data_IF_876483811041
#
_entry.id   IF_876483811041
#
_cell.length_a   1.000
_cell.length_b   1.000
_cell.length_c   1.000
_cell.angle_alpha   90.00
_cell.angle_beta   90.00
_cell.angle_gamma   90.00
#
_symmetry.space_group_name_H-M   'P 1'
#
loop_
_entity.id
_entity.type
_entity.pdbx_description
1 polymer ?
#
# COMPACT_ATOMS: atom_id res chain seq x y z
N UNK A 1 -59.54 -66.35 -3.01
CA UNK A 1 -57.98 -65.68 -4.04
C UNK A 1 -58.79 -64.94 -4.97
N UNK A 2 -58.88 -63.44 -5.09
CA UNK A 2 -59.58 -62.95 -6.22
C UNK A 2 -58.51 -61.70 -6.36
N UNK A 3 -58.03 -62.10 -7.42
CA UNK A 3 -56.82 -60.87 -7.77
C UNK A 3 -57.36 -59.77 -8.77
N UNK A 4 -56.95 -58.50 -7.81
CA UNK A 4 -57.57 -57.58 -8.89
C UNK A 4 -57.15 -57.16 -9.82
N UNK A 5 -57.48 -56.91 -10.96
CA UNK A 5 -56.61 -56.41 -12.28
C UNK A 5 -56.47 -55.38 -12.60
N UNK A 6 -55.35 -54.61 -12.61
CA UNK A 6 -55.60 -52.92 -12.92
C UNK A 6 -56.55 -51.95 -13.51
N UNK A 7 -56.65 -51.61 -13.15
CA UNK A 7 -58.09 -50.32 -14.09
C UNK A 7 -57.46 -49.71 -14.82
N UNK A 8 -57.53 -49.32 -15.77
CA UNK A 8 -56.66 -49.00 -16.98
C UNK A 8 -57.84 -47.84 -16.60
N UNK A 9 -57.37 -46.60 -16.76
CA UNK A 9 -57.98 -45.25 -16.43
C UNK A 9 -57.87 -44.89 -17.81
N UNK A 10 -58.65 -45.20 -18.92
CA UNK A 10 -58.42 -44.45 -20.06
C UNK A 10 -58.68 -42.57 -20.25
N UNK A 11 -57.40 -42.22 -20.66
CA UNK A 11 -57.18 -40.82 -20.86
C UNK A 11 -58.29 -39.89 -21.54
N UNK A 12 -59.08 -39.10 -20.85
CA UNK A 12 -60.41 -38.91 -21.08
C UNK A 12 -60.47 -37.39 -21.77
N UNK A 13 -59.08 -37.11 -22.66
CA UNK A 13 -58.28 -36.01 -23.15
C UNK A 13 -59.13 -35.98 -24.90
N UNK A 14 -60.19 -37.24 -24.98
CA UNK A 14 -60.41 -37.44 -26.34
C UNK A 14 -61.82 -37.36 -26.51
N UNK A 15 -62.61 -36.15 -26.34
CA UNK A 15 -64.26 -35.92 -26.57
C UNK A 15 -63.98 -34.24 -26.87
N UNK A 16 -64.26 -33.47 -27.98
CA UNK A 16 -64.74 -32.54 -28.00
C UNK A 16 -64.67 -32.39 -29.46
N UNK A 17 -65.86 -31.48 -29.90
CA UNK A 17 -66.58 -32.10 -31.65
C UNK A 17 -65.04 -31.24 -32.34
N UNK A 18 -64.95 -32.17 -33.79
CA UNK A 18 -64.08 -31.55 -34.50
C UNK A 18 -64.73 -30.29 -35.23
N UNK A 19 -64.25 -29.17 -35.60
CA UNK A 19 -64.31 -27.62 -36.84
C UNK A 19 -63.64 -26.75 -36.44
N UNK A 20 -62.56 -27.45 -35.92
CA UNK A 20 -61.27 -26.18 -36.67
C UNK A 20 -60.21 -27.69 -36.92
N UNK A 21 -59.85 -27.35 -38.01
CA UNK A 21 -58.19 -27.94 -38.86
C UNK A 21 -57.05 -27.66 -37.94
N UNK A 22 -56.75 -27.71 -36.89
CA UNK A 22 -55.28 -27.59 -36.36
C UNK A 22 -54.82 -28.82 -36.74
N UNK A 23 -53.83 -28.73 -37.32
CA UNK A 23 -52.62 -29.87 -37.24
C UNK A 23 -52.02 -29.64 -36.04
N UNK A 24 -51.74 -31.43 -35.68
CA UNK A 24 -51.19 -31.74 -34.03
C UNK A 24 -49.88 -31.23 -33.93
N UNK A 25 -49.54 -30.59 -33.29
CA UNK A 25 -47.99 -29.60 -33.19
C UNK A 25 -47.52 -28.68 -34.37
N UNK A 26 -48.50 -28.47 -34.85
CA UNK A 26 -48.08 -27.03 -35.40
C UNK A 26 -49.03 -25.58 -34.73
N UNK A 27 -48.03 -24.66 -35.12
CA UNK A 27 -48.10 -23.13 -34.40
C UNK A 27 -49.20 -22.50 -34.78
N UNK A 28 -49.98 -22.26 -34.22
CA UNK A 28 -51.72 -21.23 -34.17
C UNK A 28 -51.48 -20.11 -34.94
N UNK A 29 -52.10 -19.79 -35.40
CA UNK A 29 -52.32 -18.47 -36.05
C UNK A 29 -52.11 -18.62 -38.11
N UNK A 30 -53.41 -17.73 -38.78
CA UNK A 30 -53.25 -17.38 -39.95
C UNK A 30 -52.31 -17.52 -41.16
N UNK A 31 -51.18 -17.42 -40.25
CA UNK A 31 -49.90 -18.03 -41.42
C UNK A 31 -48.81 -18.82 -40.56
N UNK A 32 -49.06 -19.55 -39.45
CA UNK A 32 -48.61 -20.55 -38.49
C UNK A 32 -47.40 -19.98 -37.96
N UNK A 33 -47.37 -18.61 -37.48
CA UNK A 33 -47.02 -17.98 -37.15
C UNK A 33 -46.77 -17.73 -35.27
N UNK A 34 -47.23 -18.44 -34.73
CA UNK A 34 -47.37 -19.09 -33.02
C UNK A 34 -46.60 -19.46 -32.73
N UNK A 35 -46.30 -19.96 -31.37
CA UNK A 35 -45.11 -20.63 -31.14
C UNK A 35 -46.21 -21.62 -30.56
N UNK A 36 -45.25 -23.06 -31.26
CA UNK A 36 -45.78 -24.36 -31.00
C UNK A 36 -45.26 -25.10 -29.76
N UNK A 37 -44.64 -24.70 -29.40
CA UNK A 37 -44.10 -25.13 -27.96
C UNK A 37 -44.27 -24.08 -26.40
N UNK A 38 -44.76 -24.91 -25.80
CA UNK A 38 -45.37 -24.10 -24.89
C UNK A 38 -44.36 -23.30 -23.97
N UNK A 39 -44.39 -22.04 -23.18
CA UNK A 39 -43.30 -21.09 -22.65
C UNK A 39 -42.70 -22.07 -21.56
N UNK A 40 -41.49 -22.07 -21.78
CA UNK A 40 -40.58 -22.56 -20.55
C UNK A 40 -41.14 -21.85 -19.03
N UNK A 41 -41.62 -22.28 -18.30
CA UNK A 41 -41.88 -21.60 -17.07
C UNK A 41 -40.61 -22.45 -16.06
N UNK A 42 -39.95 -20.89 -15.71
CA UNK A 42 -38.63 -21.89 -14.75
C UNK A 42 -39.29 -21.68 -12.95
N UNK A 43 -39.76 -22.43 -12.84
CA UNK A 43 -40.55 -22.19 -11.71
C UNK A 43 -39.19 -22.66 -10.33
N UNK A 44 -38.73 -21.48 -9.63
CA UNK A 44 -38.06 -21.38 -8.68
C UNK A 44 -38.60 -22.12 -7.24
N UNK A 45 -37.47 -22.86 -7.00
CA UNK A 45 -38.33 -23.51 -6.00
C UNK A 45 -37.21 -22.87 -4.22
N UNK A 46 -37.41 -21.97 -4.12
CA UNK A 46 -36.44 -20.93 -2.94
C UNK A 46 -37.65 -20.10 -2.87
N UNK A 47 -37.57 -19.84 -1.30
CA UNK A 47 -38.64 -19.11 -0.67
C UNK A 47 -37.65 -17.85 -0.64
N UNK A 48 -36.58 -17.55 -1.10
CA UNK A 48 -36.01 -16.40 -1.18
C UNK A 48 -36.47 -15.26 -2.13
N UNK A 49 -36.54 -14.11 -1.85
CA UNK A 49 -37.60 -13.42 -2.32
C UNK A 49 -36.95 -12.90 -3.91
N UNK A 50 -37.73 -12.22 -4.70
CA UNK A 50 -37.08 -11.93 -6.20
C UNK A 50 -35.96 -10.94 -6.02
N UNK A 51 -34.85 -11.16 -6.89
CA UNK A 51 -34.18 -10.17 -6.67
C UNK A 51 -33.10 -10.05 -6.09
N UNK A 52 -33.07 -11.75 -4.83
CA UNK A 52 -32.06 -11.91 -4.19
C UNK A 52 -30.87 -12.65 -5.13
N UNK A 53 -29.59 -12.41 -4.89
CA UNK A 53 -28.57 -13.66 -5.65
C UNK A 53 -28.35 -14.58 -4.77
N UNK A 54 -28.40 -15.54 -4.98
CA UNK A 54 -27.43 -16.84 -4.37
C UNK A 54 -27.13 -16.43 -2.67
N UNK A 55 -27.31 -16.97 -1.85
CA UNK A 55 -26.73 -16.72 -0.76
C UNK A 55 -25.36 -17.23 -0.63
N UNK A 56 -24.76 -17.86 -1.02
CA UNK A 56 -23.08 -18.27 -2.42
C UNK A 56 -22.38 -17.49 -2.47
N UNK A 57 -23.19 -16.45 -3.16
CA UNK A 57 -22.79 -15.87 -4.53
C UNK A 57 -22.31 -14.19 -3.70
N UNK A 58 -22.94 -14.37 -3.11
CA UNK A 58 -22.81 -12.73 -2.13
C UNK A 58 -22.23 -13.46 -1.20
N UNK A 59 -21.90 -14.31 -0.81
CA UNK A 59 -20.73 -14.38 0.37
C UNK A 59 -19.32 -14.62 -0.19
N UNK A 60 -19.52 -14.85 -1.49
CA UNK A 60 -18.11 -15.02 -2.37
C UNK A 60 -17.43 -13.54 -2.79
N UNK A 61 -18.70 -12.21 -2.69
CA UNK A 61 -18.81 -11.31 -3.39
C UNK A 61 -18.21 -10.53 -1.87
N UNK A 62 -18.35 -10.67 -1.01
CA UNK A 62 -18.14 -10.07 0.32
C UNK A 62 -16.76 -10.72 0.97
N UNK A 63 -16.35 -11.81 0.68
CA UNK A 63 -14.94 -12.29 0.53
C UNK A 63 -14.06 -11.33 -0.24
N UNK A 64 -14.40 -11.30 -1.46
CA UNK A 64 -13.53 -10.87 -2.23
C UNK A 64 -13.14 -9.15 -2.32
N UNK A 65 -14.53 -8.28 -1.29
CA UNK A 65 -14.48 -7.44 -1.17
C UNK A 65 -13.34 -7.01 -0.05
N UNK A 66 -13.54 -8.01 1.30
CA UNK A 66 -12.83 -8.03 2.48
C UNK A 66 -10.99 -8.32 1.98
N UNK A 67 -10.64 -9.57 0.89
CA UNK A 67 -9.48 -9.66 0.70
C UNK A 67 -8.84 -8.19 0.05
N UNK A 68 -9.87 -7.81 -1.02
CA UNK A 68 -9.21 -6.78 -1.75
C UNK A 68 -9.01 -5.32 -0.51
N UNK A 69 -9.92 -5.18 0.53
CA UNK A 69 -9.70 -4.46 1.45
C UNK A 69 -8.25 -4.24 2.38
N UNK A 70 -8.26 -6.06 2.63
CA UNK A 70 -7.31 -6.28 3.37
C UNK A 70 -5.79 -6.00 2.66
N UNK A 71 -5.48 -6.57 1.38
CA UNK A 71 -4.39 -5.71 0.74
C UNK A 71 -4.32 -4.97 0.53
N UNK A 72 -5.36 -3.82 0.02
CA UNK A 72 -4.78 -2.14 0.27
C UNK A 72 -4.45 -1.77 1.78
N UNK A 73 -5.35 -2.29 2.79
CA UNK A 73 -4.72 -1.31 4.39
C UNK A 73 -3.28 -2.49 4.34
N UNK A 74 -2.51 -3.34 4.06
CA UNK A 74 -1.62 -3.58 4.02
C UNK A 74 -0.41 -2.84 2.66
N UNK A 75 -0.90 -2.87 2.12
CA UNK A 75 -0.16 -1.67 0.87
C UNK A 75 0.13 0.04 1.74
N UNK A 76 -1.22 0.56 2.24
CA UNK A 76 -0.85 1.69 3.28
C UNK A 76 0.08 1.69 4.18
N UNK A 77 -0.39 0.85 5.25
CA UNK A 77 0.70 0.17 6.37
C UNK A 77 2.07 0.04 6.44
N UNK A 78 1.97 -0.57 4.70
CA UNK A 78 4.09 -0.99 4.37
C UNK A 78 4.29 0.62 4.09
N UNK A 79 3.65 1.22 2.86
CA UNK A 79 3.70 2.73 2.74
C UNK A 79 4.59 3.75 3.87
N UNK A 80 3.30 3.98 4.59
CA UNK A 80 3.28 4.49 5.95
C UNK A 80 5.00 3.88 6.62
N UNK A 81 5.24 2.70 7.01
CA UNK A 81 6.05 2.02 7.93
C UNK A 81 7.17 2.92 7.38
N UNK A 82 7.58 2.66 5.70
CA UNK A 82 8.88 2.94 4.93
C UNK A 82 8.81 4.65 5.46
N UNK A 83 7.59 5.39 5.17
CA UNK A 83 7.56 6.82 5.53
C UNK A 83 8.31 7.30 7.23
N UNK A 84 7.49 6.21 8.03
CA UNK A 84 8.19 6.79 9.48
C UNK A 84 9.58 6.99 9.69
N UNK A 85 10.03 5.77 9.46
CA UNK A 85 11.24 5.29 9.33
C UNK A 85 12.47 6.16 8.94
N UNK A 86 12.00 6.07 7.38
CA UNK A 86 12.67 7.48 6.51
C UNK A 86 12.84 8.74 7.37
N UNK A 87 11.87 9.57 8.04
CA UNK A 87 11.99 10.70 8.35
C UNK A 87 12.78 10.36 10.07
N UNK A 88 12.33 9.18 10.80
CA UNK A 88 13.50 9.36 12.04
C UNK A 88 14.77 9.23 11.71
N UNK A 89 15.54 8.65 10.81
CA UNK A 89 16.74 8.50 9.75
C UNK A 89 16.87 9.88 9.33
N UNK A 90 16.19 10.69 8.50
CA UNK A 90 16.82 11.97 8.44
C UNK A 90 16.73 12.92 9.64
N UNK A 91 15.77 12.95 10.86
CA UNK A 91 16.46 13.70 11.73
C UNK A 91 17.36 13.00 12.77
N UNK A 92 17.55 12.19 12.64
CA UNK A 92 19.09 11.68 13.45
C UNK A 92 20.29 12.09 12.71
N UNK A 93 20.42 11.89 11.26
CA UNK A 93 21.02 12.37 10.61
C UNK A 93 21.65 14.10 10.74
N UNK A 94 20.68 14.65 10.79
CA UNK A 94 20.65 15.80 10.64
C UNK A 94 22.10 16.13 11.98
N UNK A 95 21.34 15.12 13.05
CA UNK A 95 21.65 15.68 15.10
C UNK A 95 22.92 15.13 15.13
N UNK A 96 23.64 13.82 14.09
CA UNK A 96 24.81 13.23 13.69
C UNK A 96 25.47 14.00 12.76
N UNK A 97 24.91 14.80 11.96
CA UNK A 97 25.80 15.51 10.82
C UNK A 97 26.31 16.91 11.60
N UNK A 98 25.09 17.32 12.75
CA UNK A 98 25.85 18.57 13.16
C UNK A 98 26.72 18.29 14.51
N UNK A 99 26.74 17.28 15.06
CA UNK A 99 27.81 16.97 16.18
C UNK A 99 29.40 17.17 15.69
N UNK A 100 29.21 16.24 14.34
CA UNK A 100 30.51 16.05 13.71
C UNK A 100 30.61 17.14 13.31
N UNK A 101 30.31 18.65 12.66
CA UNK A 101 30.36 19.69 11.94
C UNK A 101 31.50 19.96 13.26
N UNK A 102 30.30 20.37 14.60
CA UNK A 102 30.48 21.18 15.66
C UNK A 102 31.94 20.33 15.58
N UNK A 103 32.34 19.10 15.77
CA UNK A 103 33.65 18.69 16.85
C UNK A 103 34.37 19.33 15.42
N UNK A 104 34.64 19.10 14.08
CA UNK A 104 35.51 19.72 13.29
C UNK A 104 35.91 21.42 13.73
N UNK A 105 34.38 22.05 14.00
CA UNK A 105 35.00 23.87 13.70
C UNK A 105 35.74 23.80 15.46
N UNK A 106 35.63 23.08 16.13
CA UNK A 106 36.31 22.92 17.53
C UNK A 106 37.82 22.56 17.19
N UNK A 107 37.90 21.77 16.39
CA UNK A 107 39.55 20.99 16.03
C UNK A 107 40.31 22.17 15.39
N UNK A 108 39.28 23.06 14.34
CA UNK A 108 39.94 23.81 13.57
C UNK A 108 40.51 25.36 14.20
N UNK A 109 39.20 25.68 15.30
CA UNK A 109 39.54 26.95 15.90
C UNK A 109 40.42 26.88 17.51
N UNK A 110 41.15 25.60 17.01
CA UNK A 110 42.43 25.95 18.27
C UNK A 110 41.52 25.96 19.68
N UNK A 111 41.05 25.90 20.10
CA UNK A 111 40.10 25.89 21.61
C UNK A 111 40.84 24.61 22.17
N UNK A 112 41.73 24.92 23.35
CA UNK A 112 42.62 23.79 23.75
C UNK A 112 41.23 22.57 24.02
N UNK A 113 42.14 21.60 23.57
CA UNK A 113 41.88 19.88 23.65
C UNK A 113 42.40 19.54 25.05
N UNK A 114 41.99 19.90 25.57
CA UNK A 114 41.43 18.99 27.31
C UNK A 114 41.65 17.78 26.75
N UNK A 115 42.34 16.55 26.57
CA UNK A 115 42.50 15.42 25.59
C UNK A 115 41.26 14.55 26.36
N UNK A 116 40.00 14.33 25.92
CA UNK A 116 39.22 13.36 26.68
C UNK A 116 40.44 11.89 26.71
N UNK A 117 39.83 10.83 27.55
CA UNK A 117 40.24 10.13 28.21
C UNK A 117 39.98 8.90 26.58
N UNK A 118 41.07 8.33 25.76
CA UNK A 118 40.60 7.42 25.00
C UNK A 118 40.20 6.29 24.88
N UNK A 119 39.27 6.16 24.89
CA UNK A 119 38.08 4.38 25.10
C UNK A 119 38.29 4.00 23.78
N UNK A 120 39.60 3.60 23.13
CA UNK A 120 39.72 3.02 21.69
C UNK A 120 38.81 2.06 21.38
N UNK A 121 37.59 1.60 21.88
CA UNK A 121 36.80 0.62 21.52
C UNK A 121 35.21 0.87 21.19
N UNK A 122 34.77 1.96 20.19
CA UNK A 122 33.81 2.08 19.42
C UNK A 122 33.95 1.81 18.02
N UNK A 123 34.28 0.74 17.24
CA UNK A 123 33.46 0.04 16.30
C UNK A 123 32.55 -1.13 16.52
N UNK A 124 31.25 -0.87 16.79
CA UNK A 124 30.41 -1.91 16.82
C UNK A 124 29.02 -1.42 17.59
N UNK A 125 27.76 -1.76 16.86
CA UNK A 125 26.67 -1.13 16.90
C UNK A 125 26.11 -1.37 18.38
N UNK A 126 24.76 -0.34 18.24
CA UNK A 126 24.49 0.06 19.63
C UNK A 126 24.74 1.74 20.59
N UNK A 127 23.84 2.40 20.58
CA UNK A 127 22.65 2.65 21.44
C UNK A 127 23.10 3.08 22.75
N UNK A 128 22.86 4.57 22.86
CA UNK A 128 22.62 5.49 23.87
C UNK A 128 23.74 5.48 24.88
N UNK A 129 24.53 6.70 24.81
CA UNK A 129 24.73 7.35 26.18
C UNK A 129 24.02 8.89 25.72
N UNK A 130 23.13 9.13 26.69
CA UNK A 130 22.80 10.58 26.27
C UNK A 130 23.29 11.08 27.36
N UNK A 131 24.73 11.97 26.75
CA UNK A 131 24.97 13.82 27.42
C UNK A 131 23.69 14.32 27.77
N UNK A 132 23.02 14.33 28.67
CA UNK A 132 22.39 15.81 29.28
C UNK A 132 23.37 16.77 29.00
N UNK A 133 23.41 17.24 27.71
CA UNK A 133 23.76 19.02 27.52
C UNK A 133 22.36 19.25 26.92
N UNK A 134 22.26 20.43 27.24
CA UNK A 134 20.98 20.70 26.74
C UNK A 134 20.26 20.43 25.59
N UNK A 135 19.04 20.10 25.59
CA UNK A 135 18.28 20.10 24.48
C UNK A 135 17.69 21.29 23.76
N UNK A 136 18.99 21.76 22.85
CA UNK A 136 18.55 22.60 21.92
C UNK A 136 18.16 21.59 20.23
N UNK A 137 17.03 21.89 20.19
CA UNK A 137 16.57 20.59 18.91
C UNK A 137 16.96 20.74 17.93
N UNK A 138 18.30 20.23 17.83
CA UNK A 138 19.07 20.84 16.66
C UNK A 138 18.46 20.77 15.41
N UNK A 139 18.23 21.74 14.89
CA UNK A 139 17.44 21.84 13.36
C UNK A 139 18.12 21.78 12.31
N UNK A 140 17.58 21.29 11.14
CA UNK A 140 18.13 21.49 9.69
C UNK A 140 18.85 23.07 9.58
N UNK A 141 18.34 24.05 9.84
CA UNK A 141 18.90 25.33 10.40
C UNK A 141 20.32 25.44 10.75
N UNK A 142 20.44 24.92 12.05
CA UNK A 142 21.62 25.06 12.62
C UNK A 142 22.59 24.27 12.10
N UNK A 143 22.63 23.06 11.47
CA UNK A 143 23.40 22.46 10.91
C UNK A 143 23.69 23.14 9.45
N UNK A 144 23.08 23.90 8.88
CA UNK A 144 23.39 24.83 7.64
C UNK A 144 24.62 26.05 8.24
N UNK A 145 24.30 26.54 9.37
CA UNK A 145 24.83 27.33 10.01
C UNK A 145 26.36 27.48 10.12
N UNK A 146 26.15 26.33 10.80
CA UNK A 146 27.93 25.67 10.95
C UNK A 146 28.37 25.45 9.57
N UNK A 147 28.32 24.47 8.84
CA UNK A 147 28.73 23.90 7.71
C UNK A 147 29.00 25.22 6.58
N UNK A 148 28.14 26.40 6.72
CA UNK A 148 28.58 27.94 6.24
C UNK A 148 29.72 28.46 7.15
N UNK A 149 29.50 28.17 8.37
CA UNK A 149 31.20 28.61 8.96
C UNK A 149 32.57 28.12 8.76
N UNK A 150 32.05 27.08 8.72
CA UNK A 150 33.15 25.80 8.07
C UNK A 150 33.96 26.25 6.74
N UNK A 151 33.37 26.55 5.90
CA UNK A 151 33.23 26.35 4.44
C UNK A 151 33.95 28.46 4.31
N UNK A 152 33.02 29.14 4.84
CA UNK A 152 33.07 30.56 4.79
C UNK A 152 34.84 30.75 5.16
N UNK A 153 34.76 30.52 6.72
CA UNK A 153 36.01 30.72 7.39
C UNK A 153 37.34 29.94 7.26
N UNK A 154 36.98 28.61 7.61
CA UNK A 154 37.89 27.16 7.12
C UNK A 154 38.04 26.57 6.18
N UNK A 155 37.48 27.26 4.73
CA UNK A 155 37.79 26.58 3.78
C UNK A 155 37.35 24.99 3.88
N UNK A 156 36.76 24.18 4.78
CA UNK A 156 36.71 23.15 5.07
C UNK A 156 35.07 22.61 4.47
N UNK A 157 35.34 21.30 4.22
CA UNK A 157 33.87 20.19 3.99
C UNK A 157 33.82 19.19 4.42
N UNK A 158 32.99 19.14 5.68
CA UNK A 158 32.55 18.21 6.33
C UNK A 158 32.13 16.80 5.35
N UNK A 159 31.74 16.97 4.24
CA UNK A 159 30.86 15.78 3.61
C UNK A 159 32.46 15.38 2.73
N UNK A 160 33.11 16.15 2.15
CA UNK A 160 34.30 15.80 1.65
C UNK A 160 35.53 15.14 1.86
N UNK A 161 35.65 16.21 3.48
CA UNK A 161 36.24 15.73 4.62
C UNK A 161 37.63 15.73 4.59
N UNK A 162 37.81 17.35 3.27
CA UNK A 162 39.23 18.42 3.50
C UNK A 162 38.74 19.59 3.28
N UNK A 163 39.91 20.29 3.21
CA UNK A 163 40.12 21.98 3.88
C UNK A 163 40.58 22.43 2.37
N UNK A 164 40.20 23.03 1.75
CA UNK A 164 40.56 23.60 0.55
C UNK A 164 41.51 24.87 0.63
N UNK A 165 42.70 25.01 -0.17
CA UNK A 165 43.42 26.32 0.38
C UNK A 165 42.74 27.59 -0.37
N UNK A 166 41.85 27.47 -1.11
CA UNK A 166 41.11 28.90 -1.21
C UNK A 166 39.47 28.73 -1.28
N UNK A 167 38.53 29.58 -1.37
CA UNK A 167 37.54 29.90 -1.76
C UNK A 167 36.91 29.49 -2.94
N UNK A 168 37.69 29.80 -3.91
CA UNK A 168 38.06 29.56 -5.36
C UNK A 168 38.02 27.90 -5.52
N UNK A 169 38.98 27.12 -5.36
CA UNK A 169 39.37 25.96 -5.06
C UNK A 169 38.24 24.96 -4.15
N UNK A 170 37.82 25.75 -3.57
CA UNK A 170 36.45 24.79 -2.66
C UNK A 170 35.06 24.72 -3.93
N UNK A 171 35.03 26.28 -4.32
CA UNK A 171 33.53 25.85 -5.03
C UNK A 171 33.91 25.52 -6.46
N UNK A 172 35.02 24.79 -6.82
CA UNK A 172 35.19 23.91 -8.06
C UNK A 172 35.54 22.56 -8.07
N UNK A 173 35.93 22.19 -6.97
CA UNK A 173 35.91 21.06 -6.40
C UNK A 173 34.92 20.49 -5.36
N UNK A 174 34.31 21.34 -4.69
CA UNK A 174 32.84 20.40 -4.01
C UNK A 174 31.90 20.51 -4.51
N UNK A 175 31.07 19.49 -4.60
CA UNK A 175 30.06 19.20 -5.49
C UNK A 175 29.01 20.44 -4.88
N UNK A 176 28.82 20.54 -3.76
CA UNK A 176 27.80 20.94 -3.01
C UNK A 176 27.79 21.27 -1.66
N UNK A 177 26.79 22.29 -0.84
CA UNK A 177 26.86 22.36 0.62
C UNK A 177 26.41 21.00 1.02
N UNK A 178 25.33 20.79 1.14
CA UNK A 178 24.78 19.88 1.38
C UNK A 178 25.50 18.00 1.45
N UNK A 179 24.57 17.38 2.23
CA UNK A 179 25.02 16.01 2.39
C UNK A 179 24.62 15.04 0.80
N UNK A 180 23.56 15.57 0.26
CA UNK A 180 23.25 14.65 -0.91
C UNK A 180 23.95 15.48 -2.18
N UNK A 181 24.85 16.25 -2.57
CA UNK A 181 25.60 16.51 -3.66
C UNK A 181 26.62 15.68 -3.23
N UNK A 182 26.89 14.42 -2.40
CA UNK A 182 28.19 14.45 -2.40
C UNK A 182 28.03 12.86 -2.14
#
# INVERSE_FOLDING_TARGET
MITWGPLSVPDSRSLRPSRTSIQKGSALGKEGSGQAEPVKIDIRRSRAGIGREDPHKEKRKREEIRTWAERRNEQVMMEEFGSRKKSQWRSRRVVVNFKKAQAALDQLENKEVVPPEKNEEEEEEGGGEEEEEEEEEITEEDLLEILMKLRDEHRYCLFCGCQYESMEALLTHCPGADEDDH
#
